data_IF_825052941400
#
_entry.id   IF_825052941400
#
_cell.length_a   1.000
_cell.length_b   1.000
_cell.length_c   1.000
_cell.angle_alpha   90.00
_cell.angle_beta   90.00
_cell.angle_gamma   90.00
#
_symmetry.space_group_name_H-M   'P 1'
#
loop_
_entity.id
_entity.type
_entity.pdbx_description
1 polymer ?
#
# COMPACT_ATOMS: atom_id res chain seq x y z
N UNK A 1 8.83 25.67 -49.54
CA UNK A 1 7.78 24.46 -49.57
C UNK A 1 8.21 23.01 -50.05
N UNK A 2 7.67 22.10 -48.84
CA UNK A 2 8.15 21.08 -49.09
C UNK A 2 7.12 20.29 -50.64
N UNK A 3 8.27 19.64 -51.35
CA UNK A 3 7.55 19.20 -52.57
C UNK A 3 6.31 18.17 -52.55
N UNK A 4 5.53 18.51 -53.19
CA UNK A 4 4.52 17.58 -52.80
C UNK A 4 3.60 16.43 -53.60
N UNK A 5 5.02 16.21 -54.28
CA UNK A 5 4.70 14.81 -55.57
C UNK A 5 5.37 13.90 -54.20
N UNK A 6 7.03 14.25 -53.79
CA UNK A 6 7.36 13.68 -52.97
C UNK A 6 6.31 13.12 -51.44
N UNK A 7 5.75 13.69 -51.04
CA UNK A 7 4.73 13.53 -49.87
C UNK A 7 4.03 12.38 -50.54
N UNK A 8 3.24 12.99 -51.64
CA UNK A 8 2.34 12.20 -52.48
C UNK A 8 2.69 10.24 -52.33
N UNK A 9 3.74 10.57 -53.16
CA UNK A 9 4.93 9.18 -53.18
C UNK A 9 4.90 8.46 -51.52
N UNK A 10 5.07 9.15 -50.63
CA UNK A 10 5.59 8.47 -49.71
C UNK A 10 4.11 8.30 -48.77
N UNK A 11 3.19 8.36 -49.11
CA UNK A 11 2.17 7.90 -48.28
C UNK A 11 1.53 6.15 -49.18
N UNK A 12 1.74 6.78 -50.60
CA UNK A 12 1.71 5.51 -51.35
C UNK A 12 2.77 4.54 -50.87
N UNK A 13 3.90 5.25 -50.49
CA UNK A 13 4.87 4.08 -50.05
C UNK A 13 4.28 3.30 -48.94
N UNK A 14 3.51 3.75 -47.72
CA UNK A 14 2.92 3.53 -46.22
C UNK A 14 2.10 2.82 -46.35
N UNK A 15 1.13 2.88 -47.65
CA UNK A 15 -0.13 1.78 -48.07
C UNK A 15 0.25 0.23 -48.29
N UNK A 16 2.15 0.01 -48.86
CA UNK A 16 2.42 -1.16 -49.08
C UNK A 16 3.13 -1.75 -48.08
N UNK A 17 3.47 -0.85 -46.70
CA UNK A 17 4.30 -1.19 -45.42
C UNK A 17 3.07 -2.20 -44.41
N UNK A 18 3.72 -3.09 -44.32
CA UNK A 18 2.85 -3.98 -42.96
C UNK A 18 2.28 -2.99 -41.78
N UNK A 19 1.23 -2.98 -41.66
CA UNK A 19 0.42 -1.61 -40.76
C UNK A 19 1.39 -1.76 -39.38
N UNK A 20 1.91 -1.41 -38.78
CA UNK A 20 2.31 -0.93 -36.72
C UNK A 20 0.92 -1.68 -35.89
N UNK A 21 -0.07 -1.93 -36.60
CA UNK A 21 -1.32 -1.83 -35.28
C UNK A 21 -1.05 -3.30 -35.10
N UNK A 22 -0.78 -3.18 -33.76
CA UNK A 22 -1.26 -4.57 -32.71
C UNK A 22 -2.94 -5.05 -32.78
N UNK A 23 -3.12 -6.03 -33.19
CA UNK A 23 -4.38 -6.80 -32.35
C UNK A 23 -3.85 -6.29 -30.87
N UNK A 24 -4.89 -5.98 -30.34
CA UNK A 24 -5.11 -5.87 -28.84
C UNK A 24 -5.29 -7.25 -28.02
N UNK A 25 -4.15 -7.55 -27.90
CA UNK A 25 -3.61 -8.89 -27.19
C UNK A 25 -2.15 -7.79 -26.15
N UNK A 26 -2.66 -7.64 -25.10
CA UNK A 26 -1.65 -6.35 -23.75
C UNK A 26 -0.24 -7.09 -24.44
N UNK A 27 0.23 -6.26 -25.29
CA UNK A 27 1.59 -6.49 -25.44
C UNK A 27 2.28 -6.51 -23.95
N UNK A 28 3.69 -7.36 -24.39
CA UNK A 28 5.11 -7.42 -22.96
C UNK A 28 4.88 -6.26 -22.77
N UNK A 29 4.45 -6.50 -21.07
CA UNK A 29 4.51 -5.89 -20.11
C UNK A 29 6.39 -5.82 -19.71
N UNK A 30 6.65 -4.77 -19.25
CA UNK A 30 8.37 -4.93 -18.69
C UNK A 30 8.29 -5.32 -17.30
N UNK A 31 9.21 -5.89 -16.62
CA UNK A 31 9.25 -6.32 -15.61
C UNK A 31 9.34 -4.89 -14.38
N UNK A 32 9.20 -4.37 -14.68
CA UNK A 32 9.36 -2.59 -13.97
C UNK A 32 8.01 -1.35 -14.12
N UNK A 33 7.10 -2.49 -14.85
CA UNK A 33 5.99 -1.32 -14.90
C UNK A 33 4.81 -1.29 -13.82
N UNK A 34 4.78 -0.07 -13.32
CA UNK A 34 3.95 -0.15 -12.03
C UNK A 34 2.90 0.31 -11.94
N UNK A 35 2.14 -1.20 -11.60
CA UNK A 35 0.76 -1.28 -11.56
C UNK A 35 0.07 -0.90 -10.01
N UNK A 36 -1.00 -1.25 -9.52
CA UNK A 36 -1.91 -0.76 -8.68
C UNK A 36 -1.15 -1.14 -7.08
N UNK A 37 -0.97 -0.86 -6.23
CA UNK A 37 0.15 -1.62 -5.36
C UNK A 37 -0.83 -2.30 -4.28
N UNK A 38 -0.35 -3.54 -4.26
CA UNK A 38 -0.88 -4.30 -3.60
C UNK A 38 0.15 -4.59 -2.00
N UNK A 39 -0.62 -4.63 -1.29
CA UNK A 39 -0.03 -5.13 0.73
C UNK A 39 -0.03 -6.49 0.68
N UNK A 40 1.22 -6.89 0.75
CA UNK A 40 1.38 -7.96 2.06
C UNK A 40 1.21 -7.72 3.33
N UNK A 41 -0.35 -8.43 3.90
CA UNK A 41 -0.71 -8.24 5.39
C UNK A 41 0.13 -8.42 6.45
N UNK A 42 0.94 -9.94 5.96
CA UNK A 42 1.91 -10.66 6.93
C UNK A 42 2.82 -9.89 7.07
N UNK A 43 3.78 -9.07 5.83
CA UNK A 43 4.96 -7.93 6.60
C UNK A 43 4.26 -6.83 6.65
N UNK A 44 3.15 -6.12 6.48
CA UNK A 44 2.59 -5.03 6.82
C UNK A 44 3.05 -4.74 8.22
N UNK A 45 3.23 -4.02 8.76
CA UNK A 45 3.61 -3.03 10.13
C UNK A 45 2.44 -2.12 10.50
N UNK A 46 1.79 -1.67 9.98
CA UNK A 46 1.21 -0.45 9.91
C UNK A 46 1.61 1.00 10.38
N UNK A 47 3.12 1.10 10.01
CA UNK A 47 4.21 1.86 10.70
C UNK A 47 3.86 3.72 9.69
N UNK A 48 2.79 3.90 8.65
CA UNK A 48 2.59 4.84 8.34
C UNK A 48 3.81 5.63 6.76
N UNK A 49 4.66 4.94 7.17
CA UNK A 49 5.30 5.42 6.15
C UNK A 49 5.36 5.69 4.49
N UNK A 50 3.91 4.53 4.08
CA UNK A 50 3.76 5.08 2.74
C UNK A 50 2.49 5.98 2.75
N UNK A 51 1.65 6.03 4.05
CA UNK A 51 0.87 7.17 4.15
C UNK A 51 1.96 8.36 3.95
N UNK A 52 3.19 9.09 4.57
CA UNK A 52 3.43 10.01 4.37
C UNK A 52 4.43 10.55 3.20
N UNK A 53 4.44 9.59 2.54
CA UNK A 53 5.29 10.00 1.28
C UNK A 53 4.08 9.39 0.01
N UNK A 54 3.05 9.39 0.12
CA UNK A 54 1.91 9.16 -0.53
C UNK A 54 1.82 11.14 -1.08
N UNK A 55 2.04 11.51 -1.99
CA UNK A 55 1.90 12.68 -2.89
C UNK A 55 0.58 13.31 -3.24
N UNK A 56 -0.52 12.09 -3.92
CA UNK A 56 -1.81 12.57 -4.01
C UNK A 56 -2.80 11.91 -2.88
N UNK A 57 -2.15 11.89 -1.64
CA UNK A 57 -3.46 11.49 -0.70
C UNK A 57 -4.42 10.25 -0.96
N UNK A 58 -3.69 8.97 -2.13
CA UNK A 58 -4.38 7.71 -1.45
C UNK A 58 -4.53 7.14 -1.08
N UNK A 59 -3.16 6.95 0.24
CA UNK A 59 -2.88 6.06 1.02
C UNK A 59 -3.41 7.15 2.56
N UNK A 60 -4.52 5.85 3.07
CA UNK A 60 -4.87 6.54 4.36
C UNK A 60 -4.95 5.74 5.95
N UNK A 61 -4.54 6.35 6.76
CA UNK A 61 -4.49 5.49 8.13
C UNK A 61 -5.49 5.64 9.11
N UNK A 62 -6.48 4.85 9.58
CA UNK A 62 -7.26 5.20 10.72
C UNK A 62 -7.47 3.97 11.29
N UNK A 63 -7.24 4.75 12.97
CA UNK A 63 -7.41 4.04 14.07
C UNK A 63 -8.64 4.29 14.81
N UNK A 64 -9.01 2.74 14.96
CA UNK A 64 -10.67 2.94 14.90
C UNK A 64 -10.76 1.80 16.25
N UNK A 65 -10.87 2.01 17.57
CA UNK A 65 -10.95 1.02 18.70
C UNK A 65 -9.65 0.47 19.40
N UNK A 66 -9.44 -0.66 18.83
CA UNK A 66 -8.23 -1.50 19.06
C UNK A 66 -7.19 -1.94 17.70
N UNK A 67 -7.88 -1.23 16.57
CA UNK A 67 -7.43 -1.78 15.64
C UNK A 67 -6.97 -0.39 14.41
N UNK A 68 -5.97 -0.76 13.90
CA UNK A 68 -5.30 0.41 12.75
C UNK A 68 -5.60 -0.24 11.25
N UNK A 69 -6.37 0.35 10.85
CA UNK A 69 -6.38 0.06 9.51
C UNK A 69 -5.80 0.68 8.34
N UNK A 70 -4.84 0.32 7.38
CA UNK A 70 -4.67 1.09 6.30
C UNK A 70 -5.01 0.54 4.95
N UNK A 71 -5.08 1.79 4.39
CA UNK A 71 -6.15 1.70 3.14
C UNK A 71 -5.04 2.59 2.01
N UNK A 72 -5.27 2.06 0.65
CA UNK A 72 -5.06 2.58 -0.38
C UNK A 72 -6.28 2.30 -1.45
N UNK A 73 -6.71 3.73 -1.42
CA UNK A 73 -7.77 4.41 -2.55
C UNK A 73 -7.12 4.50 -4.25
N UNK A 74 -7.56 3.36 -4.85
CA UNK A 74 -7.31 2.68 -6.27
C UNK A 74 -7.74 4.17 -7.05
N UNK A 75 -8.85 5.20 -6.40
CA UNK A 75 -9.30 6.39 -7.51
C UNK A 75 -7.90 7.57 -7.53
N UNK A 76 -7.66 7.92 -6.34
CA UNK A 76 -6.68 8.76 -5.97
C UNK A 76 -5.15 8.27 -6.43
N UNK A 77 -5.12 6.95 -6.69
CA UNK A 77 -3.47 6.47 -6.90
C UNK A 77 -3.10 6.91 -8.03
N UNK A 78 -2.00 7.87 -8.03
CA UNK A 78 -1.78 8.30 -9.65
C UNK A 78 -0.55 7.36 -9.75
N UNK A 79 -0.29 6.27 -9.11
CA UNK A 79 0.86 4.59 -9.48
C UNK A 79 2.28 4.90 -9.67
N UNK A 80 2.34 6.15 -8.73
CA UNK A 80 4.13 6.55 -8.82
C UNK A 80 4.88 5.60 -8.10
N UNK A 81 4.69 4.73 -6.66
CA UNK A 81 5.54 3.93 -6.95
C UNK A 81 6.12 4.09 -5.59
N UNK A 82 6.18 5.64 -5.40
CA UNK A 82 6.67 6.09 -3.78
C UNK A 82 6.42 4.91 -2.57
N UNK A 83 5.57 4.53 -2.58
CA UNK A 83 4.88 3.79 -1.31
C UNK A 83 5.70 2.53 -1.38
N UNK A 84 5.80 1.56 -2.52
CA UNK A 84 6.57 0.64 -2.36
C UNK A 84 8.26 1.05 -2.19
N UNK A 85 8.80 2.15 -2.56
CA UNK A 85 9.89 2.48 -2.16
C UNK A 85 10.32 3.05 -0.82
N UNK A 86 9.29 3.41 -0.12
CA UNK A 86 9.36 3.78 1.32
C UNK A 86 9.12 2.74 2.43
N UNK A 87 8.90 1.89 1.65
CA UNK A 87 8.06 0.49 3.17
C UNK A 87 9.83 -0.04 3.52
N UNK A 88 9.80 -0.09 4.90
CA UNK A 88 10.79 -0.42 5.09
C UNK A 88 11.02 -2.07 5.46
N UNK A 89 9.81 -2.71 5.49
CA UNK A 89 8.88 -4.02 5.19
C UNK A 89 9.05 -4.72 3.74
N UNK A 90 9.29 -3.63 2.72
CA UNK A 90 9.21 -4.36 1.18
C UNK A 90 7.52 -4.97 1.45
N UNK A 91 6.50 -4.71 2.04
CA UNK A 91 5.51 -5.20 2.05
C UNK A 91 4.04 -4.83 0.84
N UNK A 92 5.02 -3.88 -0.32
CA UNK A 92 4.35 -3.21 -1.32
C UNK A 92 4.74 -3.90 -2.67
N UNK A 93 3.94 -4.56 -3.52
CA UNK A 93 4.41 -5.26 -5.03
C UNK A 93 3.81 -4.16 -5.87
N UNK A 94 4.24 -3.96 -6.83
CA UNK A 94 3.93 -2.75 -7.65
C UNK A 94 3.82 -3.75 -9.11
N UNK A 95 3.00 -5.07 -9.03
CA UNK A 95 2.73 -5.96 -10.25
C UNK A 95 1.48 -6.01 -10.55
N UNK A 96 1.03 -6.32 -12.16
CA UNK A 96 -0.20 -6.64 -12.71
C UNK A 96 -0.17 -8.17 -12.57
N UNK A 97 0.91 -9.10 -12.01
CA UNK A 97 0.63 -10.54 -11.72
C UNK A 97 -0.03 -10.96 -10.59
N UNK A 98 -0.97 -11.74 -10.84
CA UNK A 98 -1.58 -12.73 -9.92
C UNK A 98 -0.94 -13.64 -9.29
N UNK A 99 -1.19 -12.93 -7.75
CA UNK A 99 0.01 -14.51 -6.55
C UNK A 99 -0.51 -15.41 -6.56
N UNK A 100 -2.15 -15.52 -6.59
CA UNK A 100 -2.91 -17.16 -6.20
C UNK A 100 -3.22 -17.82 -7.48
N UNK A 101 -2.82 -18.99 -7.26
CA UNK A 101 -3.50 -20.24 -8.71
C UNK A 101 -5.04 -19.58 -8.77
N UNK A 102 -5.85 -19.21 -7.91
CA UNK A 102 -7.14 -18.53 -8.14
C UNK A 102 -6.91 -17.34 -8.98
N UNK A 103 -6.25 -17.24 -8.41
CA UNK A 103 -6.25 -15.47 -9.28
C UNK A 103 -5.61 -15.46 -10.56
N UNK A 104 -5.23 -16.49 -11.03
CA UNK A 104 -4.25 -17.36 -12.19
C UNK A 104 -5.73 -17.88 -12.81
N UNK A 105 -6.22 -18.45 -12.93
CA UNK A 105 -7.70 -18.81 -12.89
C UNK A 105 -8.74 -18.15 -13.76
N UNK A 106 -8.63 -16.70 -12.61
CA UNK A 106 -9.04 -15.80 -13.22
C UNK A 106 -8.72 -14.90 -13.96
N UNK A 107 -7.48 -14.69 -14.44
CA UNK A 107 -6.96 -14.19 -15.44
C UNK A 107 -6.96 -14.84 -16.83
N UNK A 108 -7.05 -16.07 -16.42
CA UNK A 108 -7.15 -17.37 -17.71
C UNK A 108 -8.30 -16.94 -18.25
N UNK A 109 -9.54 -17.20 -17.08
CA UNK A 109 -10.68 -16.86 -17.51
C UNK A 109 -11.39 -15.28 -18.09
N UNK A 110 -10.76 -14.15 -17.66
CA UNK A 110 -10.59 -12.80 -18.20
C UNK A 110 -10.11 -12.99 -19.55
N UNK A 111 -9.45 -14.05 -20.41
CA UNK A 111 -8.67 -13.76 -21.13
C UNK A 111 -9.44 -14.24 -22.19
N UNK A 112 -9.98 -14.78 -22.36
CA UNK A 112 -11.45 -15.92 -23.06
C UNK A 112 -12.62 -14.91 -23.56
N UNK A 113 -12.84 -13.81 -22.92
CA UNK A 113 -14.17 -13.18 -22.96
C UNK A 113 -13.67 -11.80 -24.98
N UNK A 114 -14.16 -12.67 -25.42
CA UNK A 114 -14.45 -11.35 -27.33
C UNK A 114 -14.63 -9.67 -26.29
N UNK A 115 -13.39 -8.88 -25.98
CA UNK A 115 -13.84 -7.88 -25.84
C UNK A 115 -12.87 -7.75 -24.10
N UNK A 116 -11.80 -7.49 -23.64
CA UNK A 116 -10.78 -8.16 -22.96
C UNK A 116 -11.27 -7.27 -21.33
N UNK A 117 -11.61 -8.05 -20.45
CA UNK A 117 -12.31 -7.33 -19.29
C UNK A 117 -11.04 -6.63 -18.61
N UNK A 118 -10.46 -5.36 -17.98
CA UNK A 118 -9.37 -4.81 -17.23
C UNK A 118 -10.08 -5.44 -15.68
N UNK A 119 -8.37 -5.48 -14.93
CA UNK A 119 -8.50 -6.40 -14.29
C UNK A 119 -9.06 -4.59 -12.67
N UNK A 120 -9.72 -4.03 -12.78
CA UNK A 120 -10.56 -3.40 -11.95
C UNK A 120 -11.69 -3.68 -11.67
N UNK A 121 -12.08 -5.10 -11.99
CA UNK A 121 -13.51 -5.80 -11.58
C UNK A 121 -13.80 -5.40 -10.43
N UNK A 122 -13.32 -4.81 -9.19
CA UNK A 122 -13.96 -4.28 -8.07
C UNK A 122 -14.56 -2.62 -8.74
N UNK A 123 -14.47 -1.73 -9.60
CA UNK A 123 -14.54 -0.60 -10.24
C UNK A 123 -15.20 -0.13 -11.05
N UNK A 124 -15.67 -1.20 -11.93
CA UNK A 124 -16.32 -1.10 -13.19
C UNK A 124 -17.57 -2.31 -13.47
N UNK A 125 -19.20 -1.58 -13.19
CA UNK A 125 -20.03 -2.89 -13.42
C UNK A 125 -20.51 -2.60 -15.09
N UNK A 126 -19.63 -3.76 -15.51
CA UNK A 126 -20.23 -4.36 -16.91
C UNK A 126 -21.48 -3.67 -17.32
N UNK A 127 -22.49 -3.01 -16.49
CA UNK A 127 -24.11 -3.49 -16.97
C UNK A 127 -24.39 -2.19 -17.45
N UNK A 128 -24.24 -1.20 -18.33
CA UNK A 128 -24.77 -0.06 -19.52
C UNK A 128 -23.95 1.04 -18.77
N UNK A 129 -24.00 2.28 -19.43
CA UNK A 129 -23.21 3.23 -19.18
C UNK A 129 -23.92 4.22 -18.06
N UNK A 130 -25.19 3.85 -17.47
CA UNK A 130 -25.31 4.16 -16.12
C UNK A 130 -25.08 3.28 -15.14
N UNK A 131 -24.86 2.12 -15.01
CA UNK A 131 -24.58 1.60 -14.25
C UNK A 131 -22.98 2.00 -13.65
N UNK A 132 -22.16 2.74 -14.50
CA UNK A 132 -20.91 2.92 -13.96
C UNK A 132 -21.45 4.43 -14.13
N UNK A 133 -21.83 5.22 -14.27
CA UNK A 133 -22.15 6.86 -13.89
C UNK A 133 -22.48 6.54 -12.54
N UNK A 134 -23.66 5.20 -12.36
CA UNK A 134 -24.28 5.83 -10.79
C UNK A 134 -23.31 4.94 -9.87
N UNK A 135 -21.96 4.06 -10.48
CA UNK A 135 -21.09 3.66 -9.19
C UNK A 135 -20.42 4.93 -9.07
N UNK A 136 -19.72 5.64 -9.90
CA UNK A 136 -19.06 6.88 -10.15
C UNK A 136 -19.67 7.83 -8.88
N UNK A 137 -20.83 7.69 -9.22
CA UNK A 137 -21.98 8.57 -8.20
C UNK A 137 -21.79 8.01 -6.65
N UNK A 138 -22.01 7.01 -6.27
CA UNK A 138 -21.94 6.42 -5.27
C UNK A 138 -20.31 6.68 -4.38
N UNK A 139 -18.94 6.26 -5.31
CA UNK A 139 -17.90 6.73 -4.23
C UNK A 139 -17.57 8.48 -4.70
N UNK A 140 -18.32 9.24 -5.10
CA UNK A 140 -18.04 10.32 -5.28
C UNK A 140 -18.80 10.74 -3.87
N UNK A 141 -19.87 10.41 -3.59
CA UNK A 141 -20.85 10.60 -2.91
C UNK A 141 -20.08 10.16 -1.03
N UNK A 142 -19.59 8.66 -1.48
CA UNK A 142 -18.71 7.78 -0.27
C UNK A 142 -17.64 9.26 0.16
N UNK A 143 -16.43 9.86 -0.55
CA UNK A 143 -16.16 10.52 -0.77
C UNK A 143 -16.20 11.76 -0.20
N UNK A 144 -17.81 12.74 -0.66
CA UNK A 144 -18.21 13.81 -0.13
C UNK A 144 -18.31 13.29 1.31
N UNK A 145 -18.42 11.94 1.63
CA UNK A 145 -19.30 11.54 3.42
C UNK A 145 -18.22 11.19 4.01
N UNK A 146 -17.05 11.47 3.85
CA UNK A 146 -15.54 11.22 4.56
C UNK A 146 -15.31 9.52 4.60
N UNK A 147 -16.12 8.79 3.84
CA UNK A 147 -15.28 7.49 3.90
C UNK A 147 -14.80 7.02 2.64
N UNK A 148 -13.30 5.74 2.72
CA UNK A 148 -12.59 5.62 2.00
C UNK A 148 -13.23 5.14 0.46
N UNK A 149 -12.56 5.45 -0.52
CA UNK A 149 -13.15 5.05 -1.68
C UNK A 149 -12.96 3.23 -1.93
N UNK A 150 -13.01 3.23 -3.00
CA UNK A 150 -12.74 1.06 -3.12
C UNK A 150 -11.47 1.12 -2.84
N UNK A 151 -10.75 0.37 -1.87
CA UNK A 151 -9.49 0.41 -1.44
C UNK A 151 -9.09 -0.81 -0.83
N UNK A 152 -8.21 -1.10 -0.55
CA UNK A 152 -7.75 -2.63 -0.50
C UNK A 152 -7.14 -2.02 0.83
N UNK A 153 -7.83 -2.87 2.10
CA UNK A 153 -8.23 -2.34 3.29
C UNK A 153 -7.07 -3.65 4.39
N UNK A 154 -6.12 -3.32 5.11
CA UNK A 154 -5.14 -3.74 5.64
C UNK A 154 -5.30 -3.78 7.21
N UNK A 155 -6.02 -4.76 8.13
CA UNK A 155 -6.01 -4.32 9.66
C UNK A 155 -5.29 -5.10 10.37
N UNK A 156 -4.69 -4.30 11.49
CA UNK A 156 -3.81 -4.22 12.43
C UNK A 156 -3.84 -4.02 13.70
N UNK A 157 -4.20 -5.10 15.17
CA UNK A 157 -4.18 -4.99 15.81
C UNK A 157 -3.19 -3.67 16.54
N UNK A 158 -3.45 -3.06 17.33
CA UNK A 158 -2.98 -1.81 18.35
C UNK A 158 -2.94 -2.39 19.97
N UNK A 159 -1.50 -1.63 20.50
CA UNK A 159 -1.95 -2.44 21.92
C UNK A 159 -2.39 -1.94 22.72
N UNK A 160 -2.39 -2.17 24.29
CA UNK A 160 -2.92 -1.80 25.20
C UNK A 160 -1.68 -1.66 26.00
N UNK A 161 -2.03 -0.37 27.12
CA UNK A 161 -0.79 -0.29 27.81
C UNK A 161 -1.35 -1.03 29.32
N UNK A 162 -0.70 -1.90 29.51
CA UNK A 162 -0.38 -3.01 30.40
C UNK A 162 -0.26 -2.59 32.28
N UNK A 163 -0.80 -1.33 32.34
CA UNK A 163 -0.92 -0.24 33.17
C UNK A 163 -2.22 0.38 33.40
N UNK A 164 -2.38 1.04 32.34
CA UNK A 164 -3.70 1.93 32.68
C UNK A 164 -4.57 1.45 31.33
N UNK A 165 -4.26 0.42 30.60
CA UNK A 165 -5.37 -0.29 29.58
C UNK A 165 -5.64 1.03 28.36
N UNK A 166 -5.56 2.03 28.48
CA UNK A 166 -5.52 2.53 27.18
C UNK A 166 -4.49 2.51 25.55
N UNK A 167 -5.37 2.51 24.46
CA UNK A 167 -4.72 1.87 23.33
C UNK A 167 -3.90 2.98 23.15
N UNK A 168 -2.70 2.49 22.68
CA UNK A 168 -1.25 2.78 22.08
C UNK A 168 -1.81 3.03 20.76
N UNK A 169 -0.68 4.05 20.13
CA UNK A 169 -0.98 4.54 18.16
C UNK A 169 0.06 3.65 18.08
N UNK A 170 0.41 2.42 18.24
CA UNK A 170 1.35 1.56 17.75
C UNK A 170 1.36 0.08 17.54
N UNK A 171 1.12 -0.42 16.79
CA UNK A 171 1.29 -2.31 16.42
C UNK A 171 1.83 -2.77 16.85
N UNK A 172 1.45 -4.29 17.23
CA UNK A 172 2.63 -5.03 17.73
C UNK A 172 3.27 -5.21 17.09
N UNK A 173 3.04 -5.61 16.07
CA UNK A 173 4.14 -5.94 14.50
C UNK A 173 5.66 -4.90 14.81
N UNK A 174 4.89 -3.56 14.20
CA UNK A 174 5.70 -2.37 14.63
C UNK A 174 6.54 -2.40 15.51
N UNK A 175 6.04 -2.64 17.09
CA UNK A 175 6.97 -2.48 18.20
C UNK A 175 7.70 -3.87 17.62
N UNK A 176 7.87 -5.07 17.57
CA UNK A 176 8.59 -6.16 17.17
C UNK A 176 9.61 -5.86 16.53
N UNK A 177 9.51 -5.11 15.36
CA UNK A 177 10.45 -4.89 14.56
C UNK A 177 11.77 -3.84 14.65
N UNK A 178 11.37 -2.70 15.44
CA UNK A 178 11.67 -1.62 16.01
C UNK A 178 12.44 -2.32 16.94
N UNK A 179 12.09 -3.47 17.91
CA UNK A 179 12.79 -3.66 18.77
C UNK A 179 14.07 -4.47 18.32
N UNK A 180 13.43 -5.39 17.42
CA UNK A 180 14.65 -6.53 16.42
C UNK A 180 16.13 -5.66 15.98
N UNK A 181 16.20 -4.25 15.57
CA UNK A 181 16.19 -3.20 14.73
C UNK A 181 16.90 -2.39 15.63
N UNK A 182 16.62 -2.42 16.63
CA UNK A 182 17.06 -1.55 17.84
C UNK A 182 18.41 -2.46 18.09
N UNK A 183 18.05 -3.51 18.61
CA UNK A 183 18.90 -4.38 19.18
C UNK A 183 20.02 -4.96 18.32
N UNK A 184 19.80 -5.38 16.98
CA UNK A 184 21.12 -5.94 16.24
C UNK A 184 21.95 -4.61 15.93
N UNK A 185 21.63 -3.09 16.14
CA UNK A 185 22.44 -2.04 16.05
C UNK A 185 23.19 -1.45 17.35
N UNK A 186 23.00 -2.04 18.08
CA UNK A 186 23.88 -1.99 20.10
C UNK A 186 25.01 -2.97 20.07
N UNK A 187 26.30 -2.82 20.48
CA UNK A 187 26.89 -3.51 21.04
C UNK A 187 26.36 -4.72 22.14
N UNK A 188 26.95 -5.65 22.25
CA UNK A 188 25.94 -6.94 22.98
C UNK A 188 25.94 -6.53 24.76
N UNK A 189 26.70 -5.80 24.93
CA UNK A 189 26.92 -5.43 26.57
C UNK A 189 25.05 -4.39 26.79
N UNK A 190 26.01 -3.36 25.94
CA UNK A 190 24.38 -2.44 26.03
C UNK A 190 22.90 -2.83 25.40
N UNK A 191 23.04 -4.16 24.47
CA UNK A 191 21.42 -4.53 23.88
C UNK A 191 20.87 -5.17 25.01
N UNK A 192 21.98 -6.07 26.05
CA UNK A 192 20.91 -6.81 26.91
C UNK A 192 20.46 -5.85 27.90
N UNK A 193 21.28 -4.60 28.21
CA UNK A 193 20.49 -4.04 29.23
C UNK A 193 18.89 -3.37 28.33
N UNK A 194 19.47 -2.84 27.31
CA UNK A 194 18.33 -2.23 26.46
C UNK A 194 17.03 -2.83 26.46
N UNK A 195 17.40 -4.68 25.98
CA UNK A 195 16.15 -5.35 25.95
C UNK A 195 15.19 -5.41 27.40
N UNK A 196 15.65 -5.66 28.34
CA UNK A 196 15.14 -5.66 29.75
C UNK A 196 14.37 -4.34 29.78
N UNK A 197 15.11 -3.51 29.67
CA UNK A 197 14.41 -1.96 29.84
C UNK A 197 12.92 -1.73 28.70
N UNK A 198 13.27 -2.10 27.54
CA UNK A 198 12.53 -2.24 26.16
C UNK A 198 10.93 -3.39 26.32
N UNK A 199 11.63 -3.84 27.47
CA UNK A 199 9.74 -4.93 27.69
C UNK A 199 8.99 -4.17 28.49
N UNK A 200 9.73 -3.70 29.11
CA UNK A 200 8.92 -2.17 30.10
C UNK A 200 8.22 -1.00 29.41
N UNK A 201 9.01 -0.59 28.02
CA UNK A 201 8.76 0.29 27.51
C UNK A 201 7.87 0.56 26.25
N UNK A 202 7.60 -0.90 25.61
CA UNK A 202 6.98 -1.32 24.83
C UNK A 202 5.87 -1.30 25.11
N UNK A 203 5.48 -1.80 26.51
CA UNK A 203 3.75 -2.48 27.05
C UNK A 203 3.29 -0.98 27.53
N UNK A 204 3.54 -0.36 28.14
CA UNK A 204 3.52 1.08 28.31
C UNK A 204 3.39 1.97 27.40
N UNK A 205 1.69 2.98 28.07
CA UNK A 205 1.77 4.51 27.34
C UNK A 205 2.97 5.53 27.84
N UNK A 206 3.31 6.53 27.03
CA UNK A 206 4.21 7.38 27.34
C UNK A 206 4.21 7.84 29.22
N UNK A 207 2.41 8.54 29.39
CA UNK A 207 2.44 8.70 30.32
C UNK A 207 2.81 8.10 31.86
N UNK A 208 2.27 6.66 31.65
CA UNK A 208 2.71 5.55 32.65
C UNK A 208 4.28 5.09 32.61
N UNK A 209 4.81 5.09 31.18
CA UNK A 209 6.42 5.18 31.58
C UNK A 209 7.22 6.09 32.74
N UNK A 210 6.81 7.60 32.41
CA UNK A 210 6.87 8.49 32.78
C UNK A 210 6.93 8.39 34.48
N UNK A 211 5.75 8.57 34.72
CA UNK A 211 5.23 7.89 36.18
C UNK A 211 6.18 6.91 37.08
N UNK A 212 5.86 5.66 36.46
CA UNK A 212 6.71 4.66 37.04
C UNK A 212 8.21 4.62 36.47
N UNK A 213 8.62 5.67 36.09
CA UNK A 213 10.50 5.11 35.40
C UNK A 213 11.22 5.46 36.76
N UNK A 214 10.88 5.56 37.85
CA UNK A 214 11.36 4.91 39.31
C UNK A 214 11.68 4.02 39.67
N UNK A 215 10.40 3.72 39.94
CA UNK A 215 9.76 2.26 40.81
C UNK A 215 10.16 0.91 39.61
N UNK A 216 10.01 1.27 38.20
CA UNK A 216 10.95 0.24 36.86
C UNK A 216 12.33 0.16 36.79
N UNK A 217 13.17 1.28 37.64
CA UNK A 217 14.65 1.50 37.47
C UNK A 217 14.62 1.72 36.19
N UNK A 218 13.83 2.45 35.17
CA UNK A 218 14.06 2.68 33.78
C UNK A 218 15.14 4.19 33.70
N UNK A 219 14.59 5.07 34.71
CA UNK A 219 15.09 6.53 35.10
C UNK A 219 16.86 6.54 34.82
N UNK A 220 17.26 7.14 33.93
CA UNK A 220 18.84 7.81 33.90
C UNK A 220 19.29 7.77 34.90
N UNK A 221 18.37 8.56 35.92
CA UNK A 221 19.62 8.61 37.56
C UNK A 221 19.92 6.76 37.90
N UNK A 222 19.82 6.00 37.34
CA UNK A 222 20.06 4.39 37.71
C UNK A 222 21.71 4.31 37.61
N UNK A 223 22.09 4.95 36.70
CA UNK A 223 23.90 5.12 36.55
C UNK A 223 24.54 6.43 37.46
N UNK A 224 23.65 6.89 37.82
CA UNK A 224 24.19 8.49 38.66
C UNK A 224 24.79 7.86 39.72
#
# INVERSE_FOLDING_TARGET
MKNPVKAFAGLIANFFRKPVTIEENYGFLSDTFRWLPRRDDEKCTGCGACYERCSSGATHIHDVQEERTVCIDSLNCIFCGRCADACPESALELSFEPKTDDEKKVREEMFDIEGGECPHSLIRPKENKEASLEYLRRISLAHEQGEDGPCTKTMLPLQRCSVCGEIMPETSKHLEIVKKRALENLQPETAKIVEEDMKLYLTACVSCRQKYSLIWNTHPRKYI
#
